data_IF_921349474765
#
_entry.id   IF_921349474765
#
_cell.length_a   1.000
_cell.length_b   1.000
_cell.length_c   1.000
_cell.angle_alpha   90.00
_cell.angle_beta   90.00
_cell.angle_gamma   90.00
#
_symmetry.space_group_name_H-M   'P 1'
#
loop_
_entity.id
_entity.type
_entity.pdbx_description
1 polymer ?
#
# COMPACT_ATOMS: atom_id res chain seq x y z
N UNK A 1 -11.69 4.99 4.32
CA UNK A 1 -11.63 4.24 3.03
C UNK A 1 -11.50 3.20 3.52
N UNK A 2 -12.02 2.00 3.13
CA UNK A 2 -11.21 0.51 3.28
C UNK A 2 -10.38 0.18 2.16
N UNK A 3 -9.72 -0.65 2.45
CA UNK A 3 -8.77 -1.35 1.43
C UNK A 3 -9.66 -2.22 0.08
N UNK A 4 -9.49 -2.38 -0.93
CA UNK A 4 -9.53 -3.20 -1.96
C UNK A 4 -9.37 -4.56 -1.35
N UNK A 5 -10.56 -5.25 -1.61
CA UNK A 5 -10.44 -6.82 -1.91
C UNK A 5 -8.85 -7.69 -2.41
N UNK A 6 -7.82 -8.59 -2.27
CA UNK A 6 -7.16 -8.94 -3.01
C UNK A 6 -8.05 -10.41 -3.16
N UNK A 7 -8.00 -10.80 -4.22
CA UNK A 7 -8.55 -11.95 -4.69
C UNK A 7 -7.56 -13.13 -5.37
N UNK A 8 -8.07 -14.27 -5.26
CA UNK A 8 -7.35 -15.08 -5.53
C UNK A 8 -5.39 -15.16 -4.87
N UNK A 9 -6.27 -15.18 -3.78
CA UNK A 9 -5.15 -16.10 -2.13
C UNK A 9 -5.30 -17.33 -2.23
N UNK A 10 -4.33 -18.01 -2.02
CA UNK A 10 -3.97 -19.14 -1.91
C UNK A 10 -2.79 -19.57 -0.97
N UNK A 11 -3.45 -20.21 0.69
CA UNK A 11 -2.59 -20.27 1.57
C UNK A 11 -2.20 -21.40 1.56
N UNK A 12 -2.29 -22.69 0.46
CA UNK A 12 -0.89 -23.89 0.12
C UNK A 12 -0.40 -23.15 -0.75
N UNK A 13 -0.49 -21.74 -1.20
CA UNK A 13 0.51 -21.04 -2.18
C UNK A 13 1.91 -20.47 -1.94
N UNK A 14 2.49 -19.76 -2.47
CA UNK A 14 4.37 -19.83 -1.84
C UNK A 14 3.59 -18.30 -1.58
N UNK A 15 4.49 -17.81 -0.32
CA UNK A 15 4.57 -16.13 0.13
C UNK A 15 4.45 -15.35 -1.33
N UNK A 16 5.78 -15.78 -2.05
CA UNK A 16 6.08 -14.56 -3.22
C UNK A 16 5.01 -14.27 -3.91
N UNK A 17 3.90 -15.32 -4.30
CA UNK A 17 2.77 -15.21 -5.49
C UNK A 17 1.47 -14.59 -4.33
N UNK A 18 1.49 -15.07 -3.38
CA UNK A 18 0.16 -14.14 -2.48
C UNK A 18 1.17 -13.05 -2.39
N UNK A 19 2.23 -12.66 -2.02
CA UNK A 19 2.67 -11.16 -1.42
C UNK A 19 2.31 -10.13 -3.32
N UNK A 20 2.89 -11.39 -3.92
CA UNK A 20 2.88 -10.11 -5.14
C UNK A 20 0.78 -9.92 -5.79
N UNK A 21 0.33 -10.53 -5.10
CA UNK A 21 -1.14 -10.67 -5.52
C UNK A 21 -1.61 -9.31 -4.70
N UNK A 22 -1.16 -9.28 -3.60
CA UNK A 22 -1.55 -8.20 -2.55
C UNK A 22 -0.85 -7.10 -2.98
N UNK A 23 0.49 -6.97 -3.33
CA UNK A 23 1.53 -5.42 -4.09
C UNK A 23 0.57 -5.11 -5.15
N UNK A 24 0.38 -5.94 -5.94
CA UNK A 24 -0.58 -5.82 -7.23
C UNK A 24 -1.44 -4.40 -7.24
N UNK A 25 -2.33 -5.35 -5.84
CA UNK A 25 -3.85 -4.26 -5.69
C UNK A 25 -3.42 -2.84 -4.69
N UNK A 26 -2.24 -3.10 -3.87
CA UNK A 26 -1.65 -1.92 -3.53
C UNK A 26 -1.26 -0.93 -4.25
N UNK A 27 -0.46 -0.80 -5.45
CA UNK A 27 -0.03 -0.35 -6.38
C UNK A 27 -1.23 0.40 -6.98
N UNK A 28 -2.07 -0.29 -7.65
CA UNK A 28 -3.33 -0.06 -7.69
C UNK A 28 -4.06 1.14 -7.21
N UNK A 29 -4.39 0.77 -5.67
CA UNK A 29 -4.73 1.57 -5.34
C UNK A 29 -4.37 2.58 -5.36
N UNK A 30 -2.71 3.13 -4.57
CA UNK A 30 -1.64 3.96 -4.87
C UNK A 30 -2.23 5.00 -6.23
N UNK A 31 -2.25 4.14 -6.95
CA UNK A 31 -1.87 5.12 -8.47
C UNK A 31 -3.31 5.51 -8.87
N UNK A 32 -4.24 5.12 -8.32
CA UNK A 32 -5.85 5.49 -8.54
C UNK A 32 -6.54 6.70 -7.81
N UNK A 33 -5.22 7.31 -6.38
CA UNK A 33 -5.20 8.56 -6.03
C UNK A 33 -4.67 9.62 -6.77
N UNK A 34 -3.45 9.38 -7.60
CA UNK A 34 -2.41 9.78 -8.42
C UNK A 34 -3.16 11.21 -8.91
N UNK A 35 -4.17 11.04 -10.00
CA UNK A 35 -4.51 12.16 -10.81
C UNK A 35 -5.46 12.83 -9.68
N UNK A 36 -6.21 12.67 -8.88
CA UNK A 36 -7.14 13.65 -8.23
C UNK A 36 -6.64 14.21 -6.92
N UNK A 37 -5.56 13.67 -6.42
CA UNK A 37 -4.50 14.13 -5.38
C UNK A 37 -3.59 15.11 -5.78
N UNK A 38 -3.28 15.50 -7.45
CA UNK A 38 -2.74 16.56 -7.55
C UNK A 38 -3.34 17.85 -7.80
N UNK A 39 -4.82 18.27 -7.36
CA UNK A 39 -5.28 18.96 -7.44
C UNK A 39 -4.87 19.40 -5.95
N UNK A 40 -4.23 20.48 -6.00
CA UNK A 40 -3.95 21.60 -4.40
C UNK A 40 -5.26 21.61 -3.74
N UNK A 41 -6.23 21.57 -4.15
CA UNK A 41 -7.67 21.77 -2.80
C UNK A 41 -8.03 20.55 -3.14
N UNK A 42 -7.79 18.92 -3.27
CA UNK A 42 -8.04 17.56 -2.93
C UNK A 42 -7.95 16.89 -1.72
N UNK A 43 -7.56 18.21 -0.39
CA UNK A 43 -7.46 17.11 0.61
C UNK A 43 -8.19 16.10 1.01
N UNK A 44 -8.96 15.85 1.03
CA UNK A 44 -9.61 14.15 1.44
C UNK A 44 -8.76 13.44 0.56
N UNK A 45 -8.42 13.38 -0.72
CA UNK A 45 -7.86 12.50 -1.75
C UNK A 45 -6.35 12.45 -1.20
N UNK A 46 -5.88 13.34 -1.25
CA UNK A 46 -4.36 13.07 -0.76
C UNK A 46 -4.07 12.70 0.55
N UNK A 47 -5.55 12.68 1.65
CA UNK A 47 -5.18 12.04 2.77
C UNK A 47 -5.35 10.63 1.92
N UNK A 48 -6.35 10.46 1.56
CA UNK A 48 -7.09 8.76 1.04
C UNK A 48 -5.50 8.20 0.30
N UNK A 49 -4.49 9.38 -0.62
CA UNK A 49 -3.54 8.60 -1.14
C UNK A 49 -2.49 8.51 0.23
N UNK A 50 -2.43 9.11 1.15
CA UNK A 50 -1.27 8.55 2.35
C UNK A 50 -1.78 7.47 3.06
N UNK A 51 -2.97 7.12 3.20
CA UNK A 51 -3.59 5.49 3.97
C UNK A 51 -3.03 4.90 2.39
N UNK A 52 -3.21 5.11 1.35
CA UNK A 52 -2.19 3.67 0.21
C UNK A 52 -1.26 3.39 0.03
N UNK A 53 -0.01 4.65 0.32
CA UNK A 53 1.40 4.86 0.47
C UNK A 53 1.72 3.74 1.85
N UNK A 54 0.44 4.13 3.10
CA UNK A 54 1.27 3.79 4.16
C UNK A 54 1.02 2.19 4.45
N UNK A 55 -0.40 1.82 3.34
CA UNK A 55 -0.46 0.19 3.33
C UNK A 55 0.43 -0.45 2.64
N UNK A 56 0.53 -0.03 1.13
CA UNK A 56 1.85 -0.33 0.45
C UNK A 56 3.03 -0.74 1.16
N UNK A 57 3.69 0.60 2.03
CA UNK A 57 4.73 0.57 2.47
C UNK A 57 5.06 -0.83 3.35
N UNK A 58 4.16 -0.88 4.07
CA UNK A 58 3.64 -1.87 5.51
C UNK A 58 3.92 -3.16 4.37
N UNK A 59 3.40 -3.34 3.39
CA UNK A 59 3.05 -5.29 2.45
C UNK A 59 4.24 -5.38 1.90
N UNK A 60 5.17 -3.95 1.81
CA UNK A 60 6.59 -4.29 1.05
C UNK A 60 7.81 -3.97 2.46
N UNK A 61 7.42 -3.39 3.42
CA UNK A 61 8.17 -3.53 4.35
C UNK A 61 8.16 -5.61 5.34
N UNK A 62 6.89 -6.08 4.72
CA UNK A 62 6.73 -7.74 5.47
C UNK A 62 7.54 -8.63 4.28
N UNK A 63 7.13 -8.04 3.14
CA UNK A 63 7.22 -8.75 1.83
C UNK A 63 8.22 -8.28 0.61
N UNK A 64 8.76 -7.73 0.71
CA UNK A 64 9.87 -6.25 -0.16
C UNK A 64 11.51 -7.58 -0.47
N UNK A 65 11.58 -8.34 -0.13
CA UNK A 65 12.62 -9.66 -0.04
C UNK A 65 11.85 -10.26 -1.31
N UNK A 66 10.83 -10.74 -1.92
CA UNK A 66 10.50 -11.18 -2.70
C UNK A 66 10.39 -10.65 -4.13
N UNK A 67 10.87 -9.48 -3.93
CA UNK A 67 11.04 -8.30 -5.38
C UNK A 67 12.43 -7.77 -5.54
N UNK A 68 13.44 -7.68 -4.57
CA UNK A 68 14.44 -7.31 -5.02
C UNK A 68 14.24 -5.91 -4.62
N UNK A 69 15.21 -5.61 -5.72
CA UNK A 69 15.19 -3.78 -5.64
C UNK A 69 14.68 -2.92 -5.84
N UNK A 70 13.44 -3.69 -6.99
CA UNK A 70 12.57 -3.00 -7.25
C UNK A 70 11.74 -2.61 -5.92
N UNK A 71 11.20 -3.82 -4.47
CA UNK A 71 10.67 -3.82 -3.85
C UNK A 71 11.41 -2.29 -3.02
N UNK A 72 12.48 -2.74 -2.88
CA UNK A 72 13.55 -1.22 -2.11
C UNK A 72 13.32 -0.45 -2.46
N UNK A 73 13.26 0.08 -4.24
CA UNK A 73 12.70 1.37 -4.25
C UNK A 73 11.33 1.90 -4.24
N UNK A 74 10.72 1.05 -4.37
CA UNK A 74 9.31 1.55 -4.43
C UNK A 74 8.59 1.77 -2.91
N UNK A 75 9.70 0.72 -1.77
CA UNK A 75 9.43 0.82 -0.06
C UNK A 75 9.69 2.58 0.16
N UNK A 76 11.05 3.39 -0.47
CA UNK A 76 11.53 4.22 -0.20
C UNK A 76 10.62 5.38 -0.64
N UNK A 77 10.49 5.19 -1.70
CA UNK A 77 9.45 6.07 -2.88
C UNK A 77 7.90 6.54 -1.48
N UNK A 78 7.24 5.02 -1.31
CA UNK A 78 5.97 5.17 -0.38
C UNK A 78 6.53 5.69 0.61
N UNK A 79 7.88 5.54 1.89
CA UNK A 79 7.64 6.42 2.63
C UNK A 79 8.33 8.14 2.56
N UNK A 80 8.63 8.43 1.50
CA UNK A 80 8.76 9.44 0.97
C UNK A 80 7.52 10.35 0.50
N UNK A 81 6.56 9.61 -0.05
CA UNK A 81 5.12 9.94 0.31
C UNK A 81 4.76 10.25 0.93
N UNK A 82 4.30 9.34 1.68
CA UNK A 82 3.64 9.13 3.54
C UNK A 82 4.02 10.21 4.45
N UNK A 83 5.63 10.88 4.05
CA UNK A 83 5.83 11.71 4.85
C UNK A 83 5.45 13.19 4.27
N UNK A 84 5.74 13.63 3.21
CA UNK A 84 4.80 14.68 2.50
C UNK A 84 3.67 14.49 2.49
N UNK A 85 3.10 13.18 2.61
CA UNK A 85 1.49 13.82 2.47
C UNK A 85 0.90 13.72 4.40
N UNK A 86 1.75 13.65 4.88
CA UNK A 86 1.84 13.62 6.50
C UNK A 86 1.57 15.01 6.84
N UNK A 87 2.87 15.78 6.78
CA UNK A 87 3.12 17.20 7.09
C UNK A 87 1.56 17.66 6.44
N UNK A 88 1.39 17.77 4.66
CA UNK A 88 0.28 18.12 4.12
C UNK A 88 -0.80 18.07 5.09
N UNK A 89 -1.25 16.69 5.46
CA UNK A 89 -2.88 16.48 6.60
C UNK A 89 -2.62 17.62 7.82
N UNK A 90 -1.70 17.31 8.27
CA UNK A 90 -1.00 17.86 9.54
C UNK A 90 -1.68 19.54 9.22
N UNK A 91 -0.98 19.83 8.20
CA UNK A 91 -1.25 22.22 7.74
C UNK A 91 -2.93 21.75 7.45
N UNK A 92 -3.46 20.84 7.26
CA UNK A 92 -5.03 21.00 6.93
C UNK A 92 -5.91 20.62 8.19
N UNK A 93 -5.44 20.20 8.94
CA UNK A 93 -5.93 19.49 10.16
C UNK A 93 -5.56 20.72 11.33
N UNK A 94 -4.53 21.25 10.99
CA UNK A 94 -4.32 22.71 12.13
C UNK A 94 -4.43 23.61 11.64
N UNK A 95 -5.00 23.86 10.39
CA UNK A 95 -5.55 25.64 9.91
C UNK A 95 -7.25 25.92 10.81
N UNK A 96 -7.99 24.90 10.81
CA UNK A 96 -9.31 24.89 11.08
C UNK A 96 -9.42 24.84 12.56
N UNK A 97 -8.37 24.30 13.17
CA UNK A 97 -7.94 24.42 14.94
C UNK A 97 -7.52 25.87 15.34
N UNK A 98 -6.73 26.07 14.45
CA UNK A 98 -5.93 27.89 14.58
C UNK A 98 -7.17 28.81 14.19
N UNK A 99 -8.28 28.36 13.57
CA UNK A 99 -9.03 29.66 13.39
C UNK A 99 -10.12 29.80 14.51
N UNK A 100 -10.45 28.04 14.40
CA UNK A 100 -11.60 28.09 15.52
C UNK A 100 -10.97 29.02 16.74
N UNK A 101 -9.60 28.33 17.76
CA UNK A 101 -8.86 28.94 18.73
C UNK A 101 -9.40 30.63 18.58
N UNK A 102 -8.38 30.99 16.97
CA UNK A 102 -8.35 32.26 17.20
C UNK A 102 -10.03 33.42 17.47
N UNK A 103 -11.28 32.28 16.49
CA UNK A 103 -12.21 32.61 17.34
C UNK A 103 -12.81 33.12 18.36
N UNK A 104 -12.50 31.79 19.21
CA UNK A 104 -12.80 31.66 20.56
C UNK A 104 -12.23 33.06 21.42
N UNK A 105 -10.38 33.53 21.17
CA UNK A 105 -10.27 34.43 21.50
C UNK A 105 -10.81 36.11 21.77
N UNK A 106 -10.84 36.02 20.23
CA UNK A 106 -11.75 37.18 19.88
C UNK A 106 -12.54 37.41 20.76
N UNK A 107 -13.92 36.43 20.71
CA UNK A 107 -14.90 36.32 21.56
C UNK A 107 -14.89 36.86 23.05
N UNK A 108 -13.70 36.09 23.91
CA UNK A 108 -13.45 36.45 25.02
C UNK A 108 -12.58 37.70 25.69
N UNK A 109 -12.38 38.44 24.15
CA UNK A 109 -11.46 39.55 24.36
C UNK A 109 -13.16 40.95 24.11
N UNK A 110 -14.07 40.56 23.24
CA UNK A 110 -15.10 41.53 23.22
C UNK A 110 -15.86 41.17 24.10
N UNK A 111 -16.09 40.18 25.01
CA UNK A 111 -16.81 40.10 26.24
C UNK A 111 -15.62 40.70 27.47
N UNK A 112 -14.70 40.55 27.82
CA UNK A 112 -14.33 41.19 28.41
C UNK A 112 -14.06 43.11 27.92
N UNK A 113 -14.09 43.19 26.93
CA UNK A 113 -14.03 44.97 26.54
C UNK A 113 -15.27 45.23 26.81
N UNK A 114 -16.31 44.68 26.73
CA UNK A 114 -17.82 45.17 26.93
C UNK A 114 -17.80 44.99 28.28
N UNK A 115 -17.39 44.08 29.67
CA UNK A 115 -17.55 44.10 30.51
C UNK A 115 -16.62 45.58 31.33
N UNK A 116 -15.23 45.57 30.87
CA UNK A 116 -14.87 46.89 31.29
C UNK A 116 -15.44 48.54 30.86
N UNK A 117 -16.57 48.47 30.37
CA UNK A 117 -17.40 49.53 29.88
C UNK A 117 -18.39 50.25 30.94
N UNK A 118 -18.77 48.90 31.89
CA UNK A 118 -19.36 49.20 32.80
C UNK A 118 -21.01 49.46 32.19
N UNK A 119 -21.14 50.82 32.86
CA UNK A 119 -22.48 51.94 32.34
C UNK A 119 -22.25 52.79 31.56
N UNK A 120 -21.16 52.94 30.50
CA UNK A 120 -21.10 53.95 30.07
C UNK A 120 -21.96 53.20 29.14
N UNK A 121 -22.73 54.46 28.06
CA UNK A 121 -23.70 54.23 27.41
C UNK A 121 -23.35 54.07 25.79
N UNK A 122 -21.58 54.54 26.12
CA UNK A 122 -21.04 53.94 24.93
C UNK A 122 -19.57 53.11 24.84
N UNK A 123 -18.99 52.83 23.87
CA UNK A 123 -17.72 51.84 24.19
C UNK A 123 -16.40 52.41 23.64
N UNK A 124 -15.76 53.20 24.74
CA UNK A 124 -14.84 53.57 24.28
C UNK A 124 -13.52 52.97 23.42
N UNK A 125 -13.03 53.42 22.19
CA UNK A 125 -12.71 52.21 21.33
C UNK A 125 -10.99 52.10 21.82
N UNK A 126 -10.55 52.85 22.78
CA UNK A 126 -8.91 52.74 23.85
C UNK A 126 -9.19 51.45 24.83
N UNK A 127 -10.76 51.08 25.15
CA UNK A 127 -10.54 49.69 25.82
C UNK A 127 -10.11 48.63 25.18
N UNK A 128 -9.74 48.29 23.75
CA UNK A 128 -9.73 47.41 22.82
C UNK A 128 -8.28 46.95 22.82
N UNK A 129 -7.24 48.25 22.85
CA UNK A 129 -6.01 48.26 23.76
C UNK A 129 -5.97 47.67 24.30
N UNK A 130 -6.53 47.23 25.32
CA UNK A 130 -6.08 46.77 26.95
C UNK A 130 -6.91 45.08 26.89
N UNK A 131 -7.21 44.35 25.81
CA UNK A 131 -7.98 43.47 25.56
C UNK A 131 -6.74 42.15 25.71
N UNK A 132 -7.34 41.40 27.00
CA UNK A 132 -5.86 40.54 27.56
C UNK A 132 -5.59 39.07 26.55
N UNK A 133 -6.37 39.16 25.24
CA UNK A 133 -5.81 38.35 24.52
C UNK A 133 -5.56 38.97 23.17
N UNK A 134 -4.98 39.93 22.99
CA UNK A 134 -4.52 40.92 21.16
C UNK A 134 -3.50 40.39 20.79
N UNK A 135 -2.70 40.50 21.72
CA UNK A 135 -1.54 39.65 21.16
C UNK A 135 -1.37 38.29 20.85
N UNK A 136 -2.39 37.50 21.50
CA UNK A 136 -2.11 35.81 21.13
C UNK A 136 -2.63 35.43 20.08
N UNK A 137 -4.45 36.56 19.34
CA UNK A 137 -4.96 36.09 18.39
C UNK A 137 -3.95 36.44 17.08
N UNK A 138 -3.51 37.97 17.26
CA UNK A 138 -2.72 38.14 16.25
C UNK A 138 -0.85 37.24 15.64
N UNK A 139 -0.93 36.26 16.69
CA UNK A 139 0.06 35.31 16.81
C UNK A 139 -0.21 33.60 15.86
N UNK A 140 -1.54 33.70 16.17
CA UNK A 140 -2.44 32.79 15.79
C UNK A 140 -2.19 33.28 13.97
N UNK A 141 -2.98 34.91 13.58
CA UNK A 141 -2.91 35.18 12.25
C UNK A 141 -1.89 35.05 11.34
N UNK A 142 -0.55 35.19 12.35
CA UNK A 142 0.97 34.96 11.64
C UNK A 142 1.46 33.65 11.49
N UNK A 143 1.00 32.45 12.51
CA UNK A 143 0.41 30.93 12.35
C UNK A 143 -0.47 30.38 11.28
N UNK A 144 -1.49 31.07 10.62
CA UNK A 144 -2.37 30.91 10.01
C UNK A 144 -1.63 31.24 8.84
N UNK A 145 -0.96 32.27 8.19
CA UNK A 145 -0.55 32.43 7.10
C UNK A 145 0.87 31.14 6.87
N UNK A 146 1.57 30.80 8.04
CA UNK A 146 2.60 29.97 7.83
C UNK A 146 2.15 28.85 7.48
N UNK A 147 1.05 28.18 7.91
CA UNK A 147 0.70 27.09 7.75
C UNK A 147 0.29 26.75 6.11
N UNK A 148 -0.14 27.91 5.82
CA UNK A 148 -1.32 27.80 4.03
C UNK A 148 0.34 28.32 3.67
N UNK A 149 1.12 28.75 3.95
CA UNK A 149 2.87 29.08 3.11
C UNK A 149 3.51 27.28 2.94
N UNK A 150 3.37 27.42 3.76
CA UNK A 150 3.96 25.53 4.16
C UNK A 150 3.20 24.83 3.73
N UNK A 151 2.19 24.38 3.23
CA UNK A 151 1.52 23.49 2.64
C UNK A 151 1.22 23.28 1.46
N UNK A 152 1.86 24.43 0.55
CA UNK A 152 1.91 24.55 -0.53
C UNK A 152 3.56 24.51 -0.98
N UNK A 153 4.22 24.45 -0.54
CA UNK A 153 5.43 24.05 -0.30
C UNK A 153 5.14 22.54 -0.40
N UNK A 154 4.64 22.51 0.90
CA UNK A 154 4.58 20.78 0.68
C UNK A 154 4.16 19.73 -0.42
N UNK A 155 3.08 20.47 -0.84
CA UNK A 155 2.24 20.29 -2.36
C UNK A 155 3.09 20.16 -3.34
N UNK A 156 3.90 21.22 -3.28
CA UNK A 156 5.10 21.19 -4.86
C UNK A 156 5.95 19.95 -4.95
N UNK A 157 6.55 19.68 -3.60
CA UNK A 157 7.37 19.03 -3.71
C UNK A 157 6.70 17.46 -3.40
N UNK A 158 5.44 17.14 -3.04
CA UNK A 158 4.88 16.08 -3.43
C UNK A 158 4.26 15.73 -4.48
N UNK A 159 4.32 16.54 -4.96
CA UNK A 159 4.07 16.85 -6.56
C UNK A 159 5.20 16.56 -7.59
N UNK A 160 6.38 17.30 -7.45
CA UNK A 160 7.95 16.67 -7.79
C UNK A 160 7.80 15.42 -7.78
N UNK A 161 7.80 14.92 -6.36
CA UNK A 161 8.42 13.11 -5.90
C UNK A 161 7.74 12.49 -6.88
N UNK A 162 6.42 12.98 -6.96
CA UNK A 162 5.50 11.86 -7.52
C UNK A 162 5.79 11.87 -8.95
N UNK A 163 5.87 12.99 -9.60
CA UNK A 163 6.57 13.33 -10.99
C UNK A 163 7.55 12.36 -11.50
N UNK A 164 8.49 12.19 -10.28
CA UNK A 164 10.03 11.89 -10.19
C UNK A 164 10.05 10.15 -9.89
N UNK A 165 9.26 9.82 -9.58
CA UNK A 165 9.00 8.09 -9.23
C UNK A 165 8.36 7.95 -10.26
N UNK A 166 7.49 8.03 -11.08
CA UNK A 166 7.03 7.66 -12.18
C UNK A 166 7.31 8.21 -13.78
N UNK A 167 8.45 8.78 -14.04
CA UNK A 167 9.62 9.06 -14.72
C UNK A 167 10.89 8.08 -14.48
N UNK A 168 11.16 7.36 -13.40
CA UNK A 168 12.01 6.89 -12.97
C UNK A 168 11.37 5.15 -13.47
N UNK A 169 9.89 4.94 -13.17
CA UNK A 169 9.43 4.09 -13.39
C UNK A 169 9.52 2.89 -12.16
N UNK A 170 9.16 3.69 -11.35
CA UNK A 170 9.65 3.23 -9.91
C UNK A 170 7.82 1.79 -9.88
N UNK A 171 6.94 2.33 -9.81
CA UNK A 171 5.54 1.45 -9.58
C UNK A 171 5.75 0.54 -10.89
N UNK A 172 5.74 0.71 -12.33
CA UNK A 172 6.12 -0.19 -13.18
C UNK A 172 7.04 -1.12 -12.70
N UNK A 173 8.47 -0.99 -12.53
CA UNK A 173 9.38 -2.31 -11.65
C UNK A 173 8.53 -2.99 -11.10
N UNK A 174 8.23 -2.42 -9.86
CA UNK A 174 7.64 -2.77 -8.79
C UNK A 174 6.55 -4.08 -9.64
N UNK A 175 5.71 -3.66 -10.12
CA UNK A 175 4.02 -4.45 -10.92
C UNK A 175 4.66 -5.18 -11.77
N UNK A 176 5.70 -5.40 -12.73
CA UNK A 176 6.59 -6.06 -13.27
C UNK A 176 7.31 -6.83 -12.45
N UNK A 177 8.63 -7.37 -11.10
CA UNK A 177 8.40 -7.73 -10.35
C UNK A 177 7.63 -8.95 -9.54
N UNK A 178 6.13 -8.30 -9.20
CA UNK A 178 4.96 -8.86 -8.93
C UNK A 178 4.81 -10.28 -9.57
N UNK A 179 4.45 -9.50 -11.19
CA UNK A 179 3.71 -10.36 -12.07
C UNK A 179 4.68 -11.84 -12.26
N UNK A 180 6.15 -11.29 -12.22
CA UNK A 180 7.33 -11.92 -12.23
C UNK A 180 7.00 -13.33 -11.58
N UNK A 181 6.79 -12.70 -9.97
CA UNK A 181 6.62 -13.85 -8.86
C UNK A 181 5.33 -14.38 -9.18
N UNK A 182 3.77 -14.36 -10.23
CA UNK A 182 3.06 -14.90 -10.23
C UNK A 182 2.90 -15.76 -11.01
N UNK A 183 3.86 -15.03 -12.31
CA UNK A 183 4.13 -16.61 -13.38
C UNK A 183 5.10 -17.40 -13.21
N UNK A 184 5.91 -17.40 -11.88
CA UNK A 184 7.35 -18.47 -11.46
C UNK A 184 6.35 -19.24 -10.89
N UNK A 185 5.39 -18.81 -10.00
CA UNK A 185 4.85 -19.67 -9.39
C UNK A 185 3.60 -20.54 -9.98
N UNK A 186 2.81 -19.76 -11.05
CA UNK A 186 2.56 -21.06 -12.39
C UNK A 186 2.99 -21.71 -12.96
N UNK A 187 4.26 -21.43 -13.25
CA UNK A 187 5.00 -22.27 -14.13
C UNK A 187 5.51 -23.38 -13.44
N UNK A 188 5.82 -23.28 -11.95
CA UNK A 188 6.53 -24.28 -10.98
C UNK A 188 5.17 -24.94 -10.72
N UNK A 189 4.33 -24.92 -10.19
CA UNK A 189 2.58 -25.90 -10.05
C UNK A 189 2.82 -26.45 -11.43
N UNK A 190 2.92 -26.26 -12.72
CA UNK A 190 2.41 -26.76 -13.87
C UNK A 190 3.74 -27.78 -14.19
N UNK A 191 5.01 -27.46 -13.80
CA UNK A 191 5.79 -28.26 -13.53
C UNK A 191 6.05 -29.94 -12.53
N UNK A 192 5.59 -29.37 -11.49
CA UNK A 192 5.28 -30.31 -10.53
C UNK A 192 3.94 -31.19 -10.79
N UNK A 193 2.68 -30.84 -11.37
CA UNK A 193 2.14 -31.57 -11.96
C UNK A 193 2.20 -32.15 -12.80
N UNK A 194 3.58 -32.33 -14.14
CA UNK A 194 4.24 -32.86 -15.05
C UNK A 194 4.66 -34.26 -14.40
N UNK A 195 5.68 -33.76 -13.15
CA UNK A 195 6.53 -34.39 -12.57
C UNK A 195 5.97 -35.70 -12.16
N UNK A 196 4.58 -35.27 -11.64
CA UNK A 196 3.35 -36.10 -10.88
C UNK A 196 3.07 -36.82 -11.84
N UNK A 197 2.22 -36.65 -12.97
CA UNK A 197 2.24 -37.23 -14.29
C UNK A 197 2.78 -38.19 -14.49
N UNK A 198 4.17 -37.61 -14.71
CA UNK A 198 5.25 -38.46 -15.74
C UNK A 198 5.68 -39.74 -14.28
N UNK A 199 5.70 -39.40 -13.08
CA UNK A 199 5.65 -40.48 -11.91
C UNK A 199 4.90 -41.48 -11.58
N UNK A 200 3.44 -41.24 -12.07
CA UNK A 200 2.11 -42.45 -12.06
C UNK A 200 2.44 -43.24 -13.52
N UNK A 201 2.71 -42.23 -14.39
CA UNK A 201 3.31 -43.51 -15.77
C UNK A 201 3.99 -44.13 -15.65
N UNK A 202 4.95 -43.69 -14.77
CA UNK A 202 6.39 -45.04 -14.62
C UNK A 202 6.17 -45.76 -13.90
N UNK A 203 5.58 -45.75 -12.44
CA UNK A 203 4.88 -46.54 -12.01
C UNK A 203 4.01 -48.14 -12.63
N UNK A 204 2.80 -47.06 -13.17
CA UNK A 204 2.09 -47.95 -14.29
C UNK A 204 2.84 -49.04 -15.06
N UNK A 205 3.71 -48.26 -15.74
CA UNK A 205 4.78 -48.93 -17.12
C UNK A 205 5.66 -50.13 -16.28
N UNK A 206 5.69 -49.89 -15.14
CA UNK A 206 6.71 -50.59 -14.27
C UNK A 206 6.17 -52.03 -13.92
N UNK A 207 4.20 -51.88 -13.24
CA UNK A 207 3.54 -52.80 -12.94
C UNK A 207 3.50 -53.88 -14.31
N UNK A 208 2.88 -52.96 -15.49
CA UNK A 208 3.18 -53.84 -16.79
C UNK A 208 4.26 -54.45 -16.97
N UNK A 209 5.27 -53.94 -17.04
CA UNK A 209 6.61 -54.60 -17.17
C UNK A 209 6.88 -55.74 -16.10
N UNK A 210 6.69 -55.67 -15.03
CA UNK A 210 6.46 -56.73 -13.99
C UNK A 210 5.03 -57.62 -14.12
N UNK A 211 4.04 -57.64 -14.57
CA UNK A 211 2.97 -58.34 -14.82
C UNK A 211 3.30 -59.28 -16.12
N UNK A 212 4.07 -58.63 -17.23
CA UNK A 212 4.49 -59.32 -18.52
C UNK A 212 5.50 -60.25 -18.04
N UNK A 213 6.52 -60.61 -17.28
CA UNK A 213 7.89 -61.00 -16.82
C UNK A 213 7.11 -62.35 -16.08
N UNK A 214 6.13 -62.07 -15.19
CA UNK A 214 5.45 -63.15 -14.63
C UNK A 214 4.79 -63.95 -15.55
N UNK A 215 4.23 -63.38 -17.15
CA UNK A 215 3.72 -64.12 -17.80
C UNK A 215 4.64 -65.08 -18.37
N UNK A 216 5.42 -64.61 -18.76
CA UNK A 216 6.82 -65.22 -19.34
C UNK A 216 7.47 -66.20 -18.74
N UNK A 217 7.49 -65.96 -17.54
CA UNK A 217 8.51 -66.55 -16.72
C UNK A 217 7.02 -68.49 -16.48
N UNK A 218 5.48 -68.29 -16.25
CA UNK A 218 4.72 -68.60 -16.21
C UNK A 218 4.70 -69.97 -17.78
N UNK A 219 4.96 -68.72 -18.93
CA UNK A 219 4.60 -69.60 -20.09
C UNK A 219 6.08 -70.66 -19.82
N UNK A 220 6.93 -70.29 -19.86
CA UNK A 220 8.50 -71.17 -19.70
C UNK A 220 8.13 -72.18 -18.87
N UNK A 221 7.96 -72.07 -17.47
CA UNK A 221 7.32 -73.26 -16.95
C UNK A 221 6.44 -74.76 -17.39
N UNK A 222 5.02 -73.57 -17.44
CA UNK A 222 4.52 -75.07 -18.52
C UNK A 222 4.94 -75.38 -19.75
N UNK A 223 5.80 -74.73 -20.61
CA UNK A 223 6.50 -75.49 -22.02
C UNK A 223 7.57 -77.03 -20.95
N UNK A 224 7.90 -76.41 -19.94
CA UNK A 224 9.27 -77.54 -19.33
C UNK A 224 8.49 -78.72 -18.90
N UNK A 225 7.58 -78.53 -18.33
CA UNK A 225 6.34 -79.21 -18.03
C UNK A 225 6.11 -80.19 -19.03
N UNK A 226 5.66 -79.74 -19.90
CA UNK A 226 5.09 -80.48 -21.08
C UNK A 226 6.02 -81.06 -21.81
N UNK A 227 7.54 -80.93 -21.62
CA UNK A 227 8.59 -81.64 -22.44
C UNK A 227 9.52 -82.62 -21.63
N UNK A 228 8.66 -82.73 -20.41
CA UNK A 228 9.17 -83.29 -19.16
C UNK A 228 7.58 -84.74 -19.07
N UNK A 229 6.41 -84.19 -19.56
CA UNK A 229 5.68 -85.46 -19.71
C UNK A 229 5.91 -86.34 -21.13
N UNK A 230 6.90 -85.52 -22.16
CA UNK A 230 6.73 -86.25 -23.51
C UNK A 230 7.82 -87.42 -22.94
N UNK A 231 8.81 -87.34 -22.30
CA UNK A 231 10.06 -88.57 -22.31
C UNK A 231 9.88 -89.80 -21.40
#
# INVERSE_FOLDING_TARGET
MKARKVKKLDPAGTLAENAARIVLVRVGELRAFAGDALDPDASATQHAMRIAAKRLRYVLEATGFCFGRAATSARRRTKDLQDLLGEIHDCDVMLPRVAEHRRALRRADADAVYERAGTDPDLDPKLAARAPHRTSYRGLDVLEVYLRARRKVLFDRFTELWHDSEERGVWRRLTAAADGEIARAAEMRRAAERAERARLALEEAERVRREAAEREQRAATELAEAEADVS
#
